data_IF_103665560889
#
_entry.id   IF_103665560889
#
_cell.length_a   1.000
_cell.length_b   1.000
_cell.length_c   1.000
_cell.angle_alpha   90.00
_cell.angle_beta   90.00
_cell.angle_gamma   90.00
#
_symmetry.space_group_name_H-M   'P 1'
#
loop_
_entity.id
_entity.type
_entity.pdbx_description
1 polymer ?
#
# COMPACT_ATOMS: atom_id res chain seq x y z
N UNK A 1 16.56 11.15 -22.16
CA UNK A 1 17.38 9.94 -21.72
C UNK A 1 15.97 8.66 -20.97
N UNK A 2 15.82 7.74 -21.32
CA UNK A 2 14.88 7.25 -20.65
C UNK A 2 15.60 6.89 -19.48
N UNK A 3 14.78 6.86 -17.95
CA UNK A 3 15.52 6.66 -16.69
C UNK A 3 15.64 5.11 -16.54
N UNK A 4 16.28 4.79 -15.36
CA UNK A 4 16.64 3.59 -15.16
C UNK A 4 15.68 3.27 -13.37
N UNK A 5 15.39 2.59 -13.55
CA UNK A 5 14.60 2.21 -12.06
C UNK A 5 14.79 1.02 -11.31
N UNK A 6 15.64 0.92 -9.94
CA UNK A 6 15.50 0.08 -8.89
C UNK A 6 13.91 -0.16 -8.30
N UNK A 7 13.75 -1.81 -7.81
CA UNK A 7 12.27 -1.71 -7.19
C UNK A 7 12.33 -2.91 -6.65
N UNK A 8 12.69 -2.35 -4.99
CA UNK A 8 12.90 -3.36 -3.65
C UNK A 8 11.15 -2.97 -3.15
N UNK A 9 10.35 -4.55 -2.92
CA UNK A 9 10.36 -5.94 -3.99
C UNK A 9 9.67 -5.98 -4.77
N UNK A 10 10.01 -7.12 -5.20
CA UNK A 10 9.13 -7.95 -6.38
C UNK A 10 8.01 -8.88 -5.81
N UNK A 11 7.10 -8.05 -4.96
CA UNK A 11 6.14 -8.61 -4.66
C UNK A 11 4.81 -8.29 -5.32
N UNK A 12 3.63 -8.73 -5.44
CA UNK A 12 2.91 -8.41 -5.87
C UNK A 12 2.50 -7.07 -6.65
N UNK A 13 2.53 -5.56 -5.57
CA UNK A 13 2.65 -4.62 -6.16
C UNK A 13 3.82 -4.07 -6.93
N UNK A 14 5.26 -4.32 -6.29
CA UNK A 14 6.77 -3.93 -7.08
C UNK A 14 6.55 -4.81 -8.25
N UNK A 15 6.47 -5.77 -8.47
CA UNK A 15 6.05 -6.60 -9.77
C UNK A 15 5.57 -6.25 -10.77
N UNK A 16 4.44 -6.03 -10.19
CA UNK A 16 3.09 -4.90 -11.28
C UNK A 16 3.86 -4.15 -11.68
N UNK A 17 4.14 -2.82 -10.92
CA UNK A 17 5.08 -2.05 -11.36
C UNK A 17 6.16 -2.07 -12.24
N UNK A 18 7.06 -2.43 -12.09
CA UNK A 18 8.42 -3.75 -12.72
C UNK A 18 7.73 -3.47 -13.94
N UNK A 19 6.93 -4.30 -14.48
CA UNK A 19 6.31 -5.24 -15.61
C UNK A 19 5.66 -3.70 -16.53
N UNK A 20 5.05 -2.75 -15.61
CA UNK A 20 4.52 -1.37 -16.33
C UNK A 20 5.55 -0.76 -17.07
N UNK A 21 6.86 -0.66 -16.18
CA UNK A 21 8.13 0.29 -16.99
C UNK A 21 8.34 -0.39 -17.69
N UNK A 22 8.67 -1.59 -17.68
CA UNK A 22 9.56 -2.83 -18.47
C UNK A 22 8.64 -2.90 -20.27
N UNK A 23 7.36 -2.79 -20.00
CA UNK A 23 6.78 -2.87 -21.43
C UNK A 23 6.72 -1.17 -21.65
N UNK A 24 7.05 0.10 -21.18
CA UNK A 24 7.24 1.15 -22.01
C UNK A 24 9.30 1.32 -21.93
N UNK A 25 9.76 0.21 -22.07
CA UNK A 25 11.20 0.03 -22.24
C UNK A 25 12.17 0.70 -21.39
N UNK A 26 11.58 0.79 -20.24
CA UNK A 26 12.52 1.65 -18.37
C UNK A 26 13.30 0.48 -18.30
N UNK A 27 14.55 0.45 -17.86
CA UNK A 27 15.17 -0.87 -17.82
C UNK A 27 14.98 -0.85 -16.04
N UNK A 28 14.63 -1.55 -15.43
CA UNK A 28 14.15 -1.94 -13.86
C UNK A 28 14.97 -3.09 -13.26
N UNK A 29 15.62 -2.45 -12.17
CA UNK A 29 16.84 -3.23 -11.62
C UNK A 29 15.38 -3.99 -10.34
N UNK A 30 16.13 -4.67 -9.85
CA UNK A 30 15.83 -5.81 -8.39
C UNK A 30 16.82 -6.40 -7.77
N UNK A 31 16.79 -6.70 -6.43
CA UNK A 31 17.70 -7.34 -5.70
C UNK A 31 16.35 -8.52 -5.31
N UNK A 32 16.97 -10.10 -5.44
CA UNK A 32 16.65 -11.22 -5.67
C UNK A 32 17.29 -11.50 -4.33
N UNK A 33 18.04 -11.23 -3.52
CA UNK A 33 18.79 -11.68 -2.61
C UNK A 33 17.51 -11.86 -1.19
N UNK A 34 17.51 -13.12 -0.36
CA UNK A 34 16.80 -13.50 0.58
C UNK A 34 15.36 -13.75 -0.18
N UNK A 35 15.00 -13.70 -1.32
CA UNK A 35 13.54 -13.50 -1.65
C UNK A 35 13.27 -14.73 -1.99
N UNK A 36 11.82 -15.23 -1.64
CA UNK A 36 11.05 -16.37 -2.17
C UNK A 36 11.12 -16.97 -3.65
N UNK A 37 11.11 -17.87 -3.71
CA UNK A 37 11.14 -18.44 -5.44
C UNK A 37 10.03 -17.87 -6.19
N UNK A 38 8.52 -17.46 -5.41
CA UNK A 38 7.51 -16.96 -6.03
C UNK A 38 8.05 -15.69 -6.41
N UNK A 39 8.89 -14.78 -5.80
CA UNK A 39 9.14 -13.46 -5.92
C UNK A 39 10.17 -13.27 -6.95
N UNK A 40 11.18 -14.28 -7.12
CA UNK A 40 12.31 -14.82 -8.13
C UNK A 40 11.09 -14.81 -9.55
N UNK A 41 10.21 -15.45 -9.31
CA UNK A 41 9.18 -15.45 -10.86
C UNK A 41 8.64 -15.03 -11.09
N UNK A 42 8.08 -13.97 -9.99
CA UNK A 42 7.23 -12.84 -10.50
C UNK A 42 8.52 -11.65 -10.82
N UNK A 43 9.79 -11.44 -10.51
CA UNK A 43 10.45 -10.40 -11.49
C UNK A 43 10.36 -11.31 -12.50
N UNK A 44 11.00 -12.05 -12.56
CA UNK A 44 11.71 -12.91 -14.18
C UNK A 44 10.29 -12.25 -14.92
N UNK A 45 9.11 -12.77 -15.01
CA UNK A 45 7.72 -12.70 -15.56
C UNK A 45 7.45 -11.24 -15.70
N UNK A 46 7.87 -9.69 -14.82
CA UNK A 46 8.05 -8.68 -14.90
C UNK A 46 8.83 -8.23 -16.46
N UNK A 47 9.82 -8.84 -16.38
CA UNK A 47 11.01 -8.66 -17.19
C UNK A 47 11.84 -7.82 -16.38
N UNK A 48 11.77 -8.14 -14.84
CA UNK A 48 13.16 -7.33 -14.32
C UNK A 48 14.20 -7.70 -13.91
N UNK A 49 15.49 -6.86 -14.18
CA UNK A 49 17.01 -7.46 -14.41
C UNK A 49 17.16 -7.47 -12.61
N UNK A 50 17.73 -9.06 -12.49
CA UNK A 50 18.07 -9.13 -11.11
C UNK A 50 20.15 -8.47 -10.59
N UNK A 51 20.08 -7.75 -9.67
CA UNK A 51 21.25 -7.30 -9.70
C UNK A 51 21.78 -7.26 -8.07
N UNK A 52 22.81 -7.13 -7.52
CA UNK A 52 23.31 -6.94 -6.38
C UNK A 52 22.96 -5.75 -5.78
N UNK A 53 22.61 -5.25 -4.22
CA UNK A 53 22.25 -4.42 -3.78
C UNK A 53 23.01 -2.97 -4.47
N UNK A 54 24.41 -2.86 -4.52
CA UNK A 54 25.67 -1.99 -5.02
C UNK A 54 24.90 -1.73 -6.68
N UNK A 55 24.49 -2.48 -7.53
CA UNK A 55 24.34 -1.94 -8.55
C UNK A 55 22.44 -1.27 -8.74
N UNK A 56 22.05 -1.36 -7.77
CA UNK A 56 20.78 -0.65 -7.50
C UNK A 56 20.67 0.71 -7.48
N UNK A 57 22.00 0.88 -6.92
CA UNK A 57 22.48 2.62 -6.92
C UNK A 57 23.03 3.47 -8.38
N UNK A 58 23.07 2.19 -9.05
CA UNK A 58 23.11 3.12 -10.75
C UNK A 58 21.73 3.54 -11.25
N UNK A 59 20.85 3.09 -10.82
CA UNK A 59 19.25 3.45 -11.45
C UNK A 59 19.34 5.26 -10.96
N UNK A 60 18.29 5.69 -11.91
CA UNK A 60 18.08 6.81 -11.53
C UNK A 60 16.66 7.16 -9.97
N UNK A 61 15.74 6.27 -10.05
CA UNK A 61 14.89 6.06 -9.06
C UNK A 61 15.16 5.13 -8.23
N UNK A 62 14.58 4.66 -7.25
CA UNK A 62 14.73 3.18 -6.22
C UNK A 62 13.43 3.63 -5.30
N UNK A 63 12.45 2.74 -6.17
CA UNK A 63 11.03 3.03 -5.51
C UNK A 63 10.93 1.41 -4.19
N UNK A 64 10.71 1.93 -3.04
CA UNK A 64 10.23 1.05 -1.77
C UNK A 64 9.09 0.67 -2.15
N UNK A 65 8.92 -0.18 -2.25
CA UNK A 65 7.57 -1.34 -2.60
C UNK A 65 7.55 -2.43 -1.11
N UNK A 66 7.94 -2.31 -0.33
CA UNK A 66 8.19 -3.43 0.83
C UNK A 66 6.38 -3.28 1.71
N UNK A 67 6.31 -4.35 2.88
CA UNK A 67 5.24 -4.55 3.42
C UNK A 67 5.56 -2.99 4.31
N UNK A 68 4.70 -2.55 5.07
CA UNK A 68 4.68 -0.73 6.04
C UNK A 68 6.12 -1.02 6.90
N UNK A 69 5.67 -2.70 7.83
CA UNK A 69 6.45 -2.73 8.97
C UNK A 69 7.77 -2.81 8.87
N UNK A 70 8.07 -2.82 7.30
CA UNK A 70 9.57 -3.09 6.53
C UNK A 70 10.63 -2.01 6.29
N UNK A 71 9.43 -1.25 5.69
CA UNK A 71 10.14 0.05 5.36
C UNK A 71 10.76 0.63 5.95
N UNK A 72 11.30 1.33 7.19
CA UNK A 72 12.19 1.77 7.66
C UNK A 72 13.88 0.98 8.49
N UNK A 73 13.22 -0.47 8.36
CA UNK A 73 14.71 -1.64 8.57
C UNK A 73 15.19 -2.12 6.43
N UNK A 74 14.32 -1.98 5.74
CA UNK A 74 15.00 -1.26 4.16
C UNK A 74 15.84 -0.23 4.21
N UNK A 75 15.43 0.78 4.72
CA UNK A 75 15.82 1.94 4.64
C UNK A 75 17.66 2.35 4.95
N UNK A 76 17.28 1.65 6.44
CA UNK A 76 18.64 1.23 7.46
C UNK A 76 19.66 0.26 6.91
N UNK A 77 18.97 -0.62 6.01
CA UNK A 77 20.01 -1.91 5.49
C UNK A 77 20.52 -1.37 4.47
N UNK A 78 19.68 0.18 3.62
CA UNK A 78 20.30 0.39 2.41
C UNK A 78 21.13 1.79 2.38
N UNK A 79 20.93 2.38 3.74
CA UNK A 79 22.58 2.79 4.32
C UNK A 79 23.43 2.87 3.85
N UNK A 80 23.81 2.07 4.28
CA UNK A 80 25.45 1.57 4.33
C UNK A 80 26.08 2.13 2.49
N UNK A 81 24.79 1.03 1.43
CA UNK A 81 25.23 1.29 0.38
C UNK A 81 25.01 2.20 -0.71
N UNK A 82 23.87 3.12 0.04
CA UNK A 82 23.39 4.68 -0.66
C UNK A 82 24.46 5.44 -0.22
N UNK A 83 25.16 5.59 1.12
CA UNK A 83 26.25 6.32 1.23
C UNK A 83 27.57 6.17 0.45
N UNK A 84 28.22 4.91 0.18
CA UNK A 84 29.06 4.12 -0.75
C UNK A 84 29.01 4.64 -2.12
N UNK A 85 27.86 5.05 -2.45
CA UNK A 85 27.10 5.00 -3.91
C UNK A 85 27.88 6.28 -4.59
N UNK A 86 28.17 6.56 -5.48
CA UNK A 86 28.99 7.88 -6.28
C UNK A 86 27.89 8.63 -6.58
N UNK A 87 26.84 7.34 -7.61
CA UNK A 87 25.65 8.05 -8.02
C UNK A 87 24.31 7.49 -6.99
N UNK A 88 23.61 9.13 -6.96
CA UNK A 88 22.57 8.66 -5.78
C UNK A 88 21.39 8.84 -6.46
N UNK A 89 20.37 7.70 -6.61
CA UNK A 89 19.41 7.57 -6.58
C UNK A 89 18.61 8.59 -5.70
N UNK A 90 17.00 9.06 -7.02
CA UNK A 90 16.12 9.65 -5.96
C UNK A 90 15.43 8.02 -5.20
N UNK A 91 15.44 8.27 -3.82
CA UNK A 91 14.89 7.12 -2.81
C UNK A 91 13.16 7.64 -2.47
N UNK A 92 12.32 6.86 -3.35
CA UNK A 92 11.52 7.06 -3.27
C UNK A 92 10.30 5.74 -2.31
N UNK A 93 10.18 6.85 -1.45
CA UNK A 93 9.25 5.80 -0.18
C UNK A 93 7.87 5.68 -0.80
N UNK A 94 7.60 4.95 -1.02
CA UNK A 94 6.01 4.29 -1.47
C UNK A 94 4.77 3.57 -1.02
N UNK A 95 5.01 3.26 0.41
CA UNK A 95 4.79 2.08 1.49
C UNK A 95 3.69 2.99 2.34
N UNK A 96 2.42 1.80 3.12
CA UNK A 96 1.24 2.77 3.46
C UNK A 96 2.00 2.85 5.04
N UNK A 97 3.15 3.76 5.24
CA UNK A 97 3.50 3.99 6.51
C UNK A 97 2.88 5.46 6.85
N UNK A 98 3.00 5.71 7.88
CA UNK A 98 2.62 7.27 8.72
C UNK A 98 3.80 8.49 8.33
N UNK A 99 2.98 9.63 8.62
CA UNK A 99 3.96 10.90 8.83
C UNK A 99 4.82 10.41 9.07
N UNK A 100 5.01 9.73 10.51
CA UNK A 100 6.05 9.94 11.81
C UNK A 100 6.79 9.22 11.27
N UNK A 101 6.73 7.87 10.55
CA UNK A 101 7.29 6.40 10.18
C UNK A 101 7.98 7.26 8.78
N UNK A 102 7.46 8.21 7.89
CA UNK A 102 7.94 8.93 6.16
C UNK A 102 9.19 9.56 6.78
N UNK A 103 8.86 10.18 7.97
CA UNK A 103 10.31 11.39 8.58
C UNK A 103 11.55 10.49 8.95
N UNK A 104 11.12 9.47 9.68
CA UNK A 104 12.51 8.50 10.30
C UNK A 104 12.97 7.30 9.34
N UNK A 105 12.47 7.24 8.19
CA UNK A 105 12.77 7.03 6.93
C UNK A 105 13.91 7.93 5.85
N UNK A 106 12.59 8.94 6.16
CA UNK A 106 13.45 10.64 5.14
C UNK A 106 14.77 10.92 5.86
N UNK A 107 14.88 10.67 7.41
CA UNK A 107 16.11 10.79 8.14
C UNK A 107 17.24 10.28 7.84
N UNK A 108 17.03 8.45 7.83
CA UNK A 108 17.94 8.23 7.12
C UNK A 108 18.54 8.07 5.89
N UNK A 109 17.55 8.14 5.07
CA UNK A 109 18.14 8.40 3.53
C UNK A 109 18.96 9.69 3.63
N UNK A 110 18.23 10.70 4.17
CA UNK A 110 19.00 12.15 3.81
C UNK A 110 20.53 12.07 4.49
N UNK A 111 20.75 11.68 5.43
CA UNK A 111 22.07 11.08 5.59
C UNK A 111 23.10 10.57 4.90
N UNK A 112 22.49 9.66 4.25
CA UNK A 112 23.25 9.19 2.99
C UNK A 112 23.70 10.00 1.98
N UNK A 113 23.04 11.40 1.75
CA UNK A 113 23.24 12.84 0.82
C UNK A 113 22.20 12.00 -0.22
N UNK A 114 21.38 11.02 -0.57
CA UNK A 114 20.33 10.81 -1.39
C UNK A 114 18.85 11.49 -1.29
N UNK A 115 18.73 11.89 -2.79
CA UNK A 115 17.76 13.47 -2.41
C UNK A 115 16.55 12.08 -2.00
N UNK A 116 15.62 12.64 -1.42
CA UNK A 116 14.47 11.61 -0.89
C UNK A 116 12.57 12.55 -1.52
N UNK A 117 11.90 11.08 -1.59
CA UNK A 117 10.45 11.54 -1.86
C UNK A 117 9.38 11.03 -1.21
N UNK A 118 8.65 11.69 -0.47
CA UNK A 118 7.48 10.98 0.19
C UNK A 118 6.27 10.31 -0.73
N UNK A 119 6.65 8.96 -0.83
CA UNK A 119 5.53 8.61 -1.87
C UNK A 119 4.19 7.78 -1.51
N UNK A 120 2.85 7.47 -1.95
CA UNK A 120 2.09 6.74 -1.76
C UNK A 120 1.31 6.27 -2.59
N UNK A 121 1.07 4.25 -2.46
CA UNK A 121 -0.12 3.96 -3.31
C UNK A 121 -1.24 3.88 -3.58
N UNK A 122 -2.10 4.37 -4.31
CA UNK A 122 -3.58 3.88 -3.96
C UNK A 122 -3.97 3.28 -5.30
N UNK A 123 -5.07 1.93 -5.12
CA UNK A 123 -5.05 1.28 -6.11
C UNK A 123 -4.70 0.04 -6.27
N UNK A 124 -5.11 -0.91 -7.18
CA UNK A 124 -4.79 -2.22 -6.90
C UNK A 124 -3.14 -2.30 -8.03
N UNK A 125 -2.42 -3.63 -7.90
CA UNK A 125 -1.46 -3.63 -8.84
C UNK A 125 -2.01 -2.94 -10.42
N UNK A 126 -0.59 -2.71 -10.39
CA UNK A 126 -1.36 -1.91 -11.86
C UNK A 126 -1.65 -3.32 -13.10
N UNK A 127 -2.76 -3.02 -13.77
CA UNK A 127 -2.42 -3.54 -15.02
C UNK A 127 -2.67 -2.82 -16.51
N UNK A 128 -1.99 -3.59 -17.35
CA UNK A 128 -1.95 -3.52 -18.93
C UNK A 128 -3.38 -2.36 -19.37
N UNK A 129 -3.23 -1.02 -19.56
CA UNK A 129 -4.11 0.42 -20.16
C UNK A 129 -4.56 0.85 -19.12
N UNK A 130 -5.07 0.14 -17.54
CA UNK A 130 -5.31 0.70 -16.51
C UNK A 130 -4.85 1.31 -16.13
N UNK A 131 -5.42 2.52 -15.68
CA UNK A 131 -5.02 4.24 -14.75
C UNK A 131 -5.47 4.24 -13.40
N UNK A 132 -6.08 2.82 -12.84
CA UNK A 132 -6.54 2.59 -11.52
C UNK A 132 -5.10 3.42 -10.39
N UNK A 133 -4.16 2.96 -10.54
CA UNK A 133 -2.74 2.73 -9.82
C UNK A 133 -2.20 4.52 -9.93
N UNK A 134 -2.63 4.77 -8.51
CA UNK A 134 -1.78 6.32 -8.78
C UNK A 134 -0.77 6.28 -7.81
N UNK A 135 0.35 6.94 -8.27
CA UNK A 135 1.53 7.38 -7.20
C UNK A 135 1.03 8.56 -6.59
N UNK A 136 0.97 8.81 -5.49
CA UNK A 136 0.75 10.50 -4.89
C UNK A 136 2.34 10.45 -4.82
N UNK A 137 3.19 11.53 -4.52
CA UNK A 137 4.33 11.95 -4.65
C UNK A 137 4.31 13.65 -3.87
N UNK A 138 5.32 13.54 -3.03
CA UNK A 138 5.32 14.98 -2.03
C UNK A 138 7.12 15.29 -1.56
N UNK A 139 7.12 16.34 -1.23
CA UNK A 139 8.44 16.77 -1.14
C UNK A 139 9.22 17.32 -2.17
N UNK A 140 10.12 17.88 -1.71
CA UNK A 140 11.08 19.09 -3.01
C UNK A 140 11.49 18.34 -4.60
N UNK A 141 11.90 17.27 -4.12
CA UNK A 141 12.06 16.11 -5.52
C UNK A 141 10.59 15.51 -6.23
N UNK A 142 9.65 15.76 -5.41
CA UNK A 142 8.37 15.13 -6.53
C UNK A 142 8.54 15.12 -7.93
N UNK A 143 8.15 16.16 -8.21
CA UNK A 143 8.55 16.15 -9.57
C UNK A 143 9.39 16.20 -11.02
N UNK A 144 10.15 15.59 -9.77
CA UNK A 144 11.34 14.21 -10.72
C UNK A 144 10.53 13.26 -11.41
N UNK A 145 9.61 12.25 -9.50
CA UNK A 145 8.96 11.06 -9.74
C UNK A 145 7.90 11.44 -11.00
N UNK A 146 7.76 12.84 -11.50
CA UNK A 146 6.50 13.01 -12.39
C UNK A 146 7.00 12.84 -13.83
N UNK A 147 7.61 12.62 -13.96
CA UNK A 147 8.18 11.95 -15.39
C UNK A 147 7.84 10.32 -15.66
N UNK A 148 8.20 9.80 -14.59
CA UNK A 148 6.92 8.62 -14.60
C UNK A 148 6.31 7.96 -15.20
N UNK A 149 5.24 9.10 -15.58
CA UNK A 149 4.46 9.06 -15.96
C UNK A 149 4.49 8.75 -17.88
N UNK A 150 5.47 9.17 -17.96
CA UNK A 150 5.54 9.00 -19.69
C UNK A 150 5.87 7.61 -19.81
N UNK A 151 6.00 7.09 -18.69
CA UNK A 151 6.57 5.13 -19.15
C UNK A 151 5.62 4.35 -18.22
N UNK A 152 3.99 5.02 -18.26
CA UNK A 152 3.10 4.23 -17.92
C UNK A 152 2.64 4.13 -16.44
N UNK A 153 3.45 4.79 -15.26
CA UNK A 153 2.99 5.01 -14.22
C UNK A 153 2.18 5.99 -14.36
N UNK A 154 0.67 6.55 -12.76
CA UNK A 154 0.33 7.50 -13.58
C UNK A 154 0.65 8.43 -12.06
N UNK A 155 1.99 9.49 -11.66
CA UNK A 155 2.21 9.78 -10.71
C UNK A 155 1.21 11.57 -10.77
N UNK A 156 1.01 11.35 -9.10
CA UNK A 156 0.34 12.96 -8.90
C UNK A 156 0.74 13.75 -7.81
N UNK A 157 1.99 14.85 -7.90
CA UNK A 157 2.31 15.68 -7.13
C UNK A 157 1.54 16.28 -6.39
N UNK A 158 1.89 16.21 -5.06
CA UNK A 158 0.94 17.07 -4.07
C UNK A 158 1.64 18.04 -3.73
N UNK A 159 0.95 19.33 -3.62
CA UNK A 159 1.39 20.30 -2.88
C UNK A 159 1.30 20.13 -1.51
N UNK A 160 2.62 20.33 -0.76
CA UNK A 160 2.43 20.33 0.66
C UNK A 160 4.21 19.41 1.46
N UNK A 161 3.91 19.25 2.34
CA UNK A 161 4.88 18.89 2.97
C UNK A 161 5.65 17.25 2.41
N UNK A 162 6.69 16.79 2.93
CA UNK A 162 7.07 15.44 2.64
C UNK A 162 6.44 14.78 2.75
N UNK A 163 5.37 14.58 3.87
CA UNK A 163 4.60 13.56 4.24
C UNK A 163 3.20 13.71 4.10
N UNK A 164 2.62 14.51 3.18
CA UNK A 164 1.65 14.82 2.55
C UNK A 164 0.98 13.89 1.68
N UNK A 165 1.73 12.96 0.85
CA UNK A 165 1.72 11.37 0.31
C UNK A 165 0.98 10.62 1.18
N UNK A 166 2.28 10.43 2.30
CA UNK A 166 1.63 9.63 3.50
C UNK A 166 -0.06 10.08 4.02
N UNK A 167 0.11 10.98 4.37
CA UNK A 167 -0.98 11.69 5.36
C UNK A 167 -2.32 11.25 4.48
N UNK A 168 -2.00 11.41 2.94
CA UNK A 168 -3.25 11.29 2.12
C UNK A 168 -3.80 9.18 1.93
N UNK A 169 -2.36 8.58 1.53
CA UNK A 169 -2.71 6.78 1.99
C UNK A 169 -3.84 7.04 3.62
N UNK A 170 -2.86 7.22 4.82
CA UNK A 170 -3.59 7.04 5.79
C UNK A 170 -5.02 7.45 5.59
N UNK A 171 -5.43 8.92 5.64
CA UNK A 171 -6.82 9.07 5.25
C UNK A 171 -7.74 8.70 4.60
N UNK A 172 -7.19 8.42 3.35
CA UNK A 172 -7.90 7.59 2.38
C UNK A 172 -8.08 5.53 3.03
N UNK A 173 -6.57 5.63 3.56
CA UNK A 173 -7.35 4.09 3.76
C UNK A 173 -8.04 3.55 5.09
N UNK A 174 -7.65 4.59 5.90
CA UNK A 174 -8.66 4.63 7.34
C UNK A 174 -10.10 5.12 6.98
N UNK A 175 -10.77 5.52 5.77
CA UNK A 175 -11.83 6.04 5.20
C UNK A 175 -12.68 4.50 5.21
N UNK A 176 -12.07 3.68 3.80
CA UNK A 176 -12.15 2.58 2.73
C UNK A 176 -12.31 1.52 3.75
N UNK A 177 -11.26 1.19 4.70
CA UNK A 177 -11.26 -0.04 5.69
C UNK A 177 -12.26 0.66 7.21
N UNK A 178 -11.94 1.49 7.57
CA UNK A 178 -13.13 1.79 8.33
C UNK A 178 -14.34 1.53 8.38
N UNK A 179 -14.75 2.13 6.91
CA UNK A 179 -16.43 1.54 6.47
C UNK A 179 -16.31 0.23 6.14
N UNK A 180 -15.40 -0.61 5.53
CA UNK A 180 -15.87 -2.26 5.72
C UNK A 180 -16.20 -2.67 6.92
N UNK A 181 -14.97 -2.27 7.95
CA UNK A 181 -14.77 -2.96 9.36
C UNK A 181 -16.45 -2.72 10.09
N UNK A 182 -16.78 -1.01 9.94
CA UNK A 182 -18.36 -0.89 10.44
C UNK A 182 -19.43 -1.76 10.11
N UNK A 183 -19.30 -1.44 8.38
CA UNK A 183 -20.38 -2.48 7.75
C UNK A 183 -20.18 -4.04 7.96
N UNK A 184 -19.16 -4.50 8.06
CA UNK A 184 -18.69 -5.75 8.85
C UNK A 184 -19.41 -6.35 9.81
N UNK A 185 -19.17 -5.67 10.82
CA UNK A 185 -19.68 -5.75 12.35
C UNK A 185 -21.26 -5.48 12.61
N UNK A 186 -21.96 -4.58 11.75
CA UNK A 186 -23.06 -3.81 11.79
C UNK A 186 -23.87 -5.41 11.15
N UNK A 187 -23.65 -6.02 10.12
CA UNK A 187 -24.30 -6.96 9.11
C UNK A 187 -24.34 -8.18 10.31
N UNK A 188 -23.03 -8.76 11.10
CA UNK A 188 -22.67 -9.76 11.95
C UNK A 188 -23.45 -9.52 13.08
N UNK A 189 -23.92 -8.04 13.34
CA UNK A 189 -24.57 -7.91 14.54
C UNK A 189 -26.34 -7.61 14.03
N UNK A 190 -26.91 -7.36 13.00
CA UNK A 190 -27.92 -7.38 12.90
C UNK A 190 -28.79 -9.12 12.40
N UNK A 191 -27.56 -9.78 12.05
CA UNK A 191 -27.82 -11.66 11.61
C UNK A 191 -27.88 -11.81 13.30
N UNK A 192 -27.42 -11.64 14.13
CA UNK A 192 -27.43 -12.31 15.61
C UNK A 192 -28.57 -11.04 16.34
N UNK A 193 -29.01 -10.07 15.84
CA UNK A 193 -30.41 -9.55 16.54
C UNK A 193 -31.62 -9.93 15.79
N UNK A 194 -31.48 -10.94 14.44
CA UNK A 194 -32.44 -11.55 14.06
C UNK A 194 -33.07 -10.41 12.97
N UNK A 195 -32.53 -9.22 12.93
CA UNK A 195 -33.00 -8.04 11.43
C UNK A 195 -31.89 -7.96 10.09
N UNK A 196 -31.09 -9.32 10.09
CA UNK A 196 -30.63 -8.81 8.54
C UNK A 196 -30.97 -8.42 7.53
N UNK A 197 -32.06 -9.19 6.91
CA UNK A 197 -33.21 -9.12 6.46
C UNK A 197 -33.72 -7.68 6.08
N UNK A 198 -34.43 -7.00 7.39
CA UNK A 198 -34.86 -5.78 7.27
C UNK A 198 -33.89 -4.53 7.11
N UNK A 199 -32.55 -5.00 7.79
CA UNK A 199 -31.31 -4.31 7.26
C UNK A 199 -31.02 -3.53 5.85
N UNK A 200 -30.93 -5.09 5.30
CA UNK A 200 -30.42 -5.18 4.05
C UNK A 200 -31.66 -4.39 3.00
N UNK A 201 -33.23 -4.51 2.88
CA UNK A 201 -34.20 -4.03 2.32
C UNK A 201 -33.93 -2.59 2.69
N UNK A 202 -33.81 -1.87 4.38
CA UNK A 202 -33.84 -0.98 4.55
C UNK A 202 -32.80 -0.09 3.43
N UNK A 203 -31.35 -0.61 3.48
CA UNK A 203 -30.45 -0.11 3.11
C UNK A 203 -30.35 0.09 1.41
N UNK A 204 -31.20 -0.88 0.74
CA UNK A 204 -31.16 -0.75 -0.75
C UNK A 204 -32.37 -0.12 -1.13
N UNK A 205 -33.05 0.48 -0.17
CA UNK A 205 -34.31 1.71 -0.40
C UNK A 205 -33.22 3.02 -0.59
N UNK A 206 -33.10 3.29 0.86
CA UNK A 206 -32.47 4.32 1.54
C UNK A 206 -31.27 4.75 0.80
N UNK A 207 -30.39 3.88 0.72
CA UNK A 207 -28.64 3.75 0.88
C UNK A 207 -28.18 2.99 -0.02
N UNK A 208 -28.68 2.73 -1.37
CA UNK A 208 -28.14 2.24 -2.71
C UNK A 208 -26.98 1.83 -2.85
N UNK A 209 -26.24 2.64 -2.55
CA UNK A 209 -24.80 2.97 -2.72
C UNK A 209 -23.51 2.55 -1.78
N UNK A 210 -24.38 2.91 -0.50
CA UNK A 210 -23.58 2.15 0.09
C UNK A 210 -23.62 0.28 0.41
N UNK A 211 -25.03 -0.29 -0.06
CA UNK A 211 -24.88 -1.48 0.38
C UNK A 211 -23.81 -2.16 -1.09
N UNK A 212 -24.28 -1.38 -2.21
CA UNK A 212 -23.21 -1.63 -3.16
C UNK A 212 -21.67 -1.83 -3.15
N UNK A 213 -21.33 -0.45 -2.48
CA UNK A 213 -20.11 -0.46 -1.83
C UNK A 213 -19.97 -1.65 -0.61
N UNK A 214 -20.46 -1.87 0.18
CA UNK A 214 -20.39 -3.22 0.88
C UNK A 214 -20.19 -4.79 0.57
N UNK A 215 -21.15 -4.83 -0.77
CA UNK A 215 -21.42 -5.70 -1.47
C UNK A 215 -20.08 -5.93 -2.61
N UNK A 216 -19.12 -5.27 -2.63
CA UNK A 216 -18.16 -5.44 -3.13
C UNK A 216 -16.97 -5.50 -2.26
N UNK A 217 -16.82 -4.76 -1.70
CA UNK A 217 -16.02 -4.24 -0.42
C UNK A 217 -15.46 -5.49 0.30
N UNK A 218 -16.41 -5.89 1.05
CA UNK A 218 -16.66 -6.80 2.12
C UNK A 218 -15.99 -8.42 1.67
N UNK A 219 -16.80 -8.97 0.36
CA UNK A 219 -15.71 -10.15 0.06
C UNK A 219 -14.10 -9.74 -0.41
N UNK A 220 -14.03 -8.98 -0.98
CA UNK A 220 -12.57 -8.11 -1.42
C UNK A 220 -11.66 -8.00 0.31
N UNK A 221 -11.75 -8.47 1.46
CA UNK A 221 -11.46 -8.24 2.67
C UNK A 221 -11.15 -9.66 2.94
N UNK A 222 -12.01 -10.73 3.13
CA UNK A 222 -11.43 -11.67 3.47
C UNK A 222 -9.92 -12.20 3.27
N UNK A 223 -9.25 -12.31 2.10
CA UNK A 223 -8.25 -13.00 1.94
C UNK A 223 -7.16 -11.60 2.05
N UNK A 224 -7.07 -10.63 2.21
CA UNK A 224 -6.45 -9.44 2.88
C UNK A 224 -6.80 -8.93 4.15
N UNK A 225 -7.74 -9.40 4.84
CA UNK A 225 -8.01 -8.78 6.73
C UNK A 225 -6.36 -9.09 7.18
N UNK A 226 -5.38 -10.23 7.47
CA UNK A 226 -4.33 -9.96 8.22
C UNK A 226 -3.40 -9.05 7.63
N UNK A 227 -3.16 -8.65 6.42
CA UNK A 227 -2.09 -7.22 6.15
C UNK A 227 -3.17 -5.85 6.53
N UNK A 228 -4.21 -5.85 6.46
CA UNK A 228 -5.02 -4.63 7.36
C UNK A 228 -5.35 -4.63 8.57
N UNK A 229 -4.70 -5.17 9.67
CA UNK A 229 -4.38 -5.11 10.77
C UNK A 229 -2.98 -4.24 11.30
N UNK A 230 -2.06 -4.50 10.31
CA UNK A 230 -1.03 -3.84 10.60
C UNK A 230 -1.24 -2.20 9.60
N UNK A 231 -1.83 -2.11 8.64
CA UNK A 231 -2.24 -0.82 8.42
C UNK A 231 -3.14 0.17 9.02
N UNK A 232 -3.99 -0.74 10.08
CA UNK A 232 -5.09 0.23 10.76
C UNK A 232 -4.10 0.31 12.00
N UNK A 233 -2.84 -0.48 12.20
CA UNK A 233 -2.36 0.13 13.66
C UNK A 233 -1.32 1.56 12.98
N UNK A 234 -1.03 1.17 11.86
CA UNK A 234 0.06 2.80 11.90
C UNK A 234 -1.85 3.77 11.19
N UNK A 235 -2.49 3.65 10.80
CA UNK A 235 -3.44 4.54 10.62
C UNK A 235 -3.83 4.83 12.21
N UNK A 236 -3.92 4.52 13.22
CA UNK A 236 -4.47 4.86 14.56
C UNK A 236 -3.24 5.45 14.90
N UNK A 237 -1.86 5.43 15.21
CA UNK A 237 -1.16 5.62 15.03
C UNK A 237 -1.39 7.32 14.77
N UNK A 238 -1.13 7.57 13.21
CA UNK A 238 -1.23 8.78 12.52
C UNK A 238 -2.44 9.64 12.90
N UNK A 239 -3.86 9.08 13.21
CA UNK A 239 -4.78 10.27 14.01
C UNK A 239 -4.58 10.79 15.30
N UNK A 240 -3.74 9.75 16.29
CA UNK A 240 -2.91 10.46 17.18
C UNK A 240 -3.72 9.62 18.03
N UNK A 241 -2.25 9.25 19.41
CA UNK A 241 -2.95 8.34 20.62
C UNK A 241 -4.30 9.18 21.82
N UNK A 242 -3.91 10.16 21.79
CA UNK A 242 -4.48 10.71 22.97
C UNK A 242 -6.39 11.21 22.28
N UNK A 243 -6.33 10.90 20.92
CA UNK A 243 -7.67 10.95 20.25
C UNK A 243 -8.43 9.93 20.35
N UNK A 244 -9.91 9.88 20.08
CA UNK A 244 -11.00 8.99 20.61
C UNK A 244 -10.67 7.81 19.50
N UNK A 245 -10.59 8.49 18.31
CA UNK A 245 -10.75 7.91 16.67
C UNK A 245 -9.52 6.99 16.61
N UNK A 246 -8.22 7.03 17.84
CA UNK A 246 -7.69 5.62 18.09
C UNK A 246 -7.98 4.56 18.40
N UNK A 247 -9.01 4.64 19.44
CA UNK A 247 -9.42 3.44 19.75
C UNK A 247 -10.43 2.83 18.95
N UNK A 248 -11.48 3.63 17.71
CA UNK A 248 -12.07 3.32 17.08
C UNK A 248 -11.19 2.36 15.53
N UNK A 249 -9.61 2.73 15.01
CA UNK A 249 -8.91 2.53 14.21
C UNK A 249 -8.68 0.78 15.21
N UNK A 250 -8.09 1.13 16.08
CA UNK A 250 -7.87 -0.31 16.73
C UNK A 250 -8.97 -1.09 17.29
N UNK A 251 -9.98 -1.00 17.04
CA UNK A 251 -10.98 -1.92 17.51
C UNK A 251 -11.66 -2.53 15.56
N UNK A 252 -11.55 -1.66 14.80
CA UNK A 252 -11.44 -2.44 13.54
C UNK A 252 -10.21 -3.08 12.76
N UNK A 253 -9.17 -2.78 13.78
CA UNK A 253 -7.72 -3.89 13.46
C UNK A 253 -8.60 -4.99 14.23
N UNK A 254 -8.44 -5.36 15.36
CA UNK A 254 -9.10 -6.44 16.11
C UNK A 254 -9.97 -6.96 15.30
N UNK A 255 -11.25 -6.43 14.78
CA UNK A 255 -12.11 -6.81 13.41
C UNK A 255 -11.32 -7.76 12.50
N UNK A 256 -10.59 -7.01 12.04
CA UNK A 256 -9.84 -7.91 10.73
C UNK A 256 -9.05 -9.03 11.26
N UNK A 257 -8.36 -9.08 12.24
CA UNK A 257 -7.79 -9.96 12.74
C UNK A 257 -8.94 -11.08 13.15
N UNK A 258 -9.95 -11.37 13.74
CA UNK A 258 -10.92 -12.09 14.23
C UNK A 258 -11.65 -12.17 12.53
N UNK A 259 -12.00 -11.77 11.63
CA UNK A 259 -12.22 -12.37 10.38
C UNK A 259 -11.39 -13.04 9.61
N UNK A 260 -9.81 -12.57 9.80
CA UNK A 260 -9.11 -13.29 8.89
C UNK A 260 -8.69 -14.68 9.63
N UNK A 261 -8.60 -14.98 11.06
CA UNK A 261 -8.82 -16.18 11.69
C UNK A 261 -10.18 -16.68 11.21
N UNK A 262 -11.17 -16.41 10.92
CA UNK A 262 -12.62 -17.07 10.94
C UNK A 262 -12.42 -17.89 9.35
N UNK A 263 -12.09 -16.69 8.66
CA UNK A 263 -11.77 -17.16 7.09
C UNK A 263 -10.73 -18.25 6.42
N UNK A 264 -9.69 -18.46 7.30
CA UNK A 264 -9.07 -19.10 7.80
C UNK A 264 -8.99 -20.34 8.49
N UNK A 265 -10.21 -20.32 9.25
CA UNK A 265 -11.22 -21.41 9.91
C UNK A 265 -12.23 -22.19 9.66
N UNK A 266 -13.00 -22.11 10.37
CA UNK A 266 -14.75 -22.60 9.85
C UNK A 266 -15.41 -21.77 9.30
N UNK A 267 -15.17 -20.48 8.88
CA UNK A 267 -15.28 -19.45 7.79
C UNK A 267 -17.58 -18.94 8.61
N UNK A 268 -17.03 -19.30 10.12
CA UNK A 268 -18.94 -18.88 10.50
C UNK A 268 -19.23 -17.23 10.15
N UNK A 269 -17.85 -16.47 10.56
CA UNK A 269 -18.64 -14.95 10.45
C UNK A 269 -18.41 -14.12 9.05
N UNK A 270 -17.48 -15.04 8.10
CA UNK A 270 -17.78 -15.06 6.69
C UNK A 270 -18.43 -15.13 5.73
N UNK A 271 -18.80 -16.62 6.57
CA UNK A 271 -20.28 -17.63 5.33
C UNK A 271 -21.83 -16.22 5.75
N UNK A 272 -21.73 -16.00 7.01
CA UNK A 272 -22.75 -14.97 7.77
C UNK A 272 -23.25 -13.62 6.88
N UNK A 273 -21.63 -12.85 6.33
CA UNK A 273 -21.30 -11.80 5.55
C UNK A 273 -21.79 -12.37 3.78
N UNK A 274 -21.55 -13.18 3.68
CA UNK A 274 -21.76 -13.52 2.36
C UNK A 274 -23.34 -14.13 2.38
N UNK A 275 -23.48 -14.35 3.01
CA UNK A 275 -25.43 -14.62 2.60
C UNK A 275 -25.86 -13.23 3.18
N UNK A 276 -25.32 -12.33 4.21
CA UNK A 276 -26.19 -11.38 4.33
C UNK A 276 -26.01 -10.15 2.71
N UNK A 277 -25.28 -10.29 2.13
CA UNK A 277 -24.62 -9.23 0.66
C UNK A 277 -25.34 -10.14 0.02
N UNK A 278 -26.15 -11.82 -0.51
CA UNK A 278 -26.27 -12.22 -1.62
C UNK A 278 -28.38 -11.57 -1.87
#
# INVERSE_FOLDING_TARGET
MTPSVAIIAPGSMGSAVGRRLTEHQVKVLTSLTGRSAKSVQRAQAAGMTAVADVQLMEADFLLSIVPPGDALALAQRLAGTLNAANKKPIYVECNATSPATMLKISDVIAATGCPFVGAGIIGPPPKPGSTNTKFYAAGPRAWDCAKLNDYGLVVRVLDGPLTAASALKMSYAGITKGFTALGAAMMLAATRGGSAQALKAELAESRPDLLAYLKRQTPDMYGKAYRWVAELDEISEFVGKDRPEHAMLKAAARLYDRIASDFEGDKEETDILEEFLR
#
